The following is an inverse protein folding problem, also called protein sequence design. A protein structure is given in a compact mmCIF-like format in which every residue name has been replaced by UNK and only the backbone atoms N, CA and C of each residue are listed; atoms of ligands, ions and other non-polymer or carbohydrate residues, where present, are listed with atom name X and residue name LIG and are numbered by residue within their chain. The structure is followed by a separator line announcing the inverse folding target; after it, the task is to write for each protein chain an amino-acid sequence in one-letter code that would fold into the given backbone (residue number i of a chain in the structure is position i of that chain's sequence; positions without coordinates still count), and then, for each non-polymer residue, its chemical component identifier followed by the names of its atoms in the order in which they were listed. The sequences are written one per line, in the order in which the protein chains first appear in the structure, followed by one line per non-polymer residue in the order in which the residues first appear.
data_IF_936104835661
#
_entry.id   IF_936104835661
#
_cell.length_a   1.000
_cell.length_b   1.000
_cell.length_c   1.000
_cell.angle_alpha   90.00
_cell.angle_beta   90.00
_cell.angle_gamma   90.00
#
_symmetry.space_group_name_H-M   'P 1'
#
loop_
_entity.id
_entity.type
_entity.pdbx_description
1 polymer ?
#
# COMPACT_ATOMS: atom_id res chain seq x y z
N UNK A 1 -10.48 70.88 -18.80
CA UNK A 1 -10.20 69.91 -17.41
C UNK A 1 -11.28 70.35 -16.49
N UNK A 2 -11.55 71.54 -15.97
CA UNK A 2 -12.03 72.15 -15.16
C UNK A 2 -13.74 71.45 -14.64
N UNK A 3 -14.04 71.33 -16.00
CA UNK A 3 -15.89 70.18 -15.64
C UNK A 3 -15.47 68.60 -15.20
N UNK A 4 -14.51 68.31 -15.60
CA UNK A 4 -14.23 66.89 -15.02
C UNK A 4 -13.39 66.95 -13.67
N UNK A 5 -13.13 67.85 -12.92
CA UNK A 5 -12.64 68.60 -11.67
C UNK A 5 -14.19 68.76 -10.88
N UNK A 6 -15.14 69.30 -11.33
CA UNK A 6 -16.46 69.75 -10.63
C UNK A 6 -16.55 68.76 -10.58
N UNK A 7 -17.27 67.74 -11.55
CA UNK A 7 -17.98 66.55 -11.56
C UNK A 7 -17.38 65.42 -10.50
N UNK A 8 -15.85 65.64 -10.78
CA UNK A 8 -15.43 64.47 -9.79
C UNK A 8 -15.63 64.98 -8.17
N UNK A 9 -16.03 65.99 -8.03
CA UNK A 9 -16.30 66.72 -6.60
C UNK A 9 -17.49 66.05 -5.71
N UNK A 10 -18.19 66.41 -6.63
CA UNK A 10 -19.68 66.49 -6.25
C UNK A 10 -19.50 64.78 -6.60
N UNK A 11 -19.49 64.00 -6.95
CA UNK A 11 -19.65 62.56 -6.83
C UNK A 11 -18.35 61.60 -6.54
N UNK A 12 -17.75 62.15 -5.60
CA UNK A 12 -16.54 61.38 -4.30
C UNK A 12 -17.09 59.87 -4.22
N UNK A 13 -18.56 59.91 -3.62
CA UNK A 13 -18.94 59.03 -2.95
C UNK A 13 -18.69 57.73 -4.52
N UNK A 14 -19.34 58.06 -5.34
CA UNK A 14 -19.30 56.89 -6.22
C UNK A 14 -17.80 56.21 -6.96
N UNK A 15 -17.02 57.67 -7.17
CA UNK A 15 -15.71 57.10 -7.27
C UNK A 15 -14.87 56.21 -6.47
N UNK A 16 -15.11 56.75 -4.77
CA UNK A 16 -14.61 55.70 -3.72
C UNK A 16 -15.19 54.44 -3.96
N UNK A 17 -16.93 53.72 -4.10
CA UNK A 17 -17.66 52.69 -4.19
C UNK A 17 -17.11 52.13 -5.56
N UNK A 18 -16.32 52.74 -6.30
CA UNK A 18 -16.03 51.99 -7.97
C UNK A 18 -14.57 51.64 -8.11
N UNK A 19 -13.80 51.76 -6.51
CA UNK A 19 -12.59 51.80 -6.51
C UNK A 19 -12.75 50.67 -5.22
N UNK A 20 -13.62 50.60 -4.21
CA UNK A 20 -13.62 49.90 -3.40
C UNK A 20 -13.75 48.50 -3.93
N UNK A 21 -15.24 48.20 -4.97
CA UNK A 21 -15.73 47.22 -6.18
C UNK A 21 -14.15 46.50 -6.84
N UNK A 22 -13.78 47.38 -7.55
CA UNK A 22 -12.40 46.71 -8.17
C UNK A 22 -11.63 46.21 -7.53
N UNK A 23 -10.90 47.27 -6.29
CA UNK A 23 -9.81 46.45 -5.28
C UNK A 23 -10.88 45.02 -5.08
N UNK A 24 -11.70 45.18 -4.31
CA UNK A 24 -12.64 44.10 -3.64
C UNK A 24 -12.72 42.53 -4.67
N UNK A 25 -12.93 42.90 -6.40
CA UNK A 25 -12.86 42.43 -7.62
C UNK A 25 -11.41 41.34 -7.38
N UNK A 26 -10.32 42.41 -7.33
CA UNK A 26 -9.11 41.75 -7.87
C UNK A 26 -8.84 40.96 -6.40
N UNK A 27 -8.92 41.44 -5.11
CA UNK A 27 -8.99 40.37 -3.89
C UNK A 27 -9.32 39.38 -4.17
N UNK A 28 -10.98 39.27 -4.68
CA UNK A 28 -11.58 37.82 -4.80
C UNK A 28 -10.62 37.04 -6.04
N UNK A 29 -10.79 37.54 -7.20
CA UNK A 29 -9.87 36.73 -7.90
C UNK A 29 -8.22 36.05 -7.18
N UNK A 30 -7.38 36.98 -6.90
CA UNK A 30 -6.25 36.38 -5.90
C UNK A 30 -6.16 35.22 -4.59
N UNK A 31 -7.28 35.87 -3.63
CA UNK A 31 -7.94 34.68 -2.71
C UNK A 31 -8.40 33.39 -3.89
N UNK A 32 -9.09 33.39 -4.92
CA UNK A 32 -9.45 32.39 -5.55
C UNK A 32 -8.22 31.73 -6.16
N UNK A 33 -6.90 31.86 -6.87
CA UNK A 33 -6.23 31.78 -7.02
C UNK A 33 -4.96 30.95 -6.41
N UNK A 34 -5.53 31.34 -5.00
CA UNK A 34 -4.29 31.19 -3.69
C UNK A 34 -5.06 29.57 -3.08
N UNK A 35 -6.53 29.92 -2.84
CA UNK A 35 -7.43 28.61 -2.83
C UNK A 35 -6.82 27.13 -3.33
N UNK A 36 -6.90 27.55 -5.15
CA UNK A 36 -6.72 26.48 -6.13
C UNK A 36 -5.18 26.16 -5.63
N UNK A 37 -4.16 26.54 -5.37
CA UNK A 37 -3.12 26.48 -5.07
C UNK A 37 -2.87 25.47 -3.98
N UNK A 38 -3.23 26.32 -2.62
CA UNK A 38 -3.94 25.59 -1.36
C UNK A 38 -4.62 24.28 -1.60
N UNK A 39 -5.30 24.17 -2.37
CA UNK A 39 -6.40 22.87 -2.40
C UNK A 39 -5.24 21.66 -3.40
N UNK A 40 -4.40 22.32 -4.27
CA UNK A 40 -3.37 21.01 -4.79
C UNK A 40 -2.49 20.70 -4.15
N UNK A 41 -1.92 21.86 -3.35
CA UNK A 41 -0.80 21.91 -2.35
C UNK A 41 -1.17 20.25 -0.97
N UNK A 42 -2.38 20.84 -0.94
CA UNK A 42 -2.91 19.56 0.19
C UNK A 42 -2.95 18.36 -0.16
N UNK A 43 -3.55 18.17 -1.52
CA UNK A 43 -3.34 16.88 -2.00
C UNK A 43 -2.09 16.54 -2.25
N UNK A 44 -1.22 17.24 -2.46
CA UNK A 44 -0.19 16.67 -2.91
C UNK A 44 0.47 16.20 -1.52
N UNK A 45 0.48 17.04 -0.11
CA UNK A 45 0.96 16.23 1.12
C UNK A 45 0.24 15.12 1.61
N UNK A 46 -1.18 15.16 1.40
CA UNK A 46 -2.13 13.90 1.41
C UNK A 46 -1.48 12.79 1.41
N UNK A 47 -1.20 12.37 -0.47
CA UNK A 47 -0.25 11.83 -0.96
C UNK A 47 0.75 11.27 -0.03
N UNK A 48 1.85 12.30 -0.36
CA UNK A 48 3.54 12.00 0.73
C UNK A 48 3.28 11.63 1.78
N UNK A 49 2.52 12.05 2.83
CA UNK A 49 1.66 11.27 3.88
C UNK A 49 1.25 9.55 4.14
N UNK A 50 0.10 9.57 3.18
CA UNK A 50 -0.27 8.19 2.48
C UNK A 50 1.24 7.22 2.15
N UNK A 51 1.97 7.65 1.14
CA UNK A 51 3.03 6.61 1.03
C UNK A 51 3.75 6.98 2.11
N UNK A 52 4.22 8.04 3.29
CA UNK A 52 5.33 7.70 4.06
C UNK A 52 4.98 6.60 4.95
N UNK A 53 2.99 6.44 5.36
CA UNK A 53 2.32 5.69 5.72
C UNK A 53 2.90 3.99 5.16
N UNK A 54 2.79 3.92 4.14
CA UNK A 54 3.26 2.75 3.33
C UNK A 54 4.12 2.10 3.37
N UNK A 55 5.12 3.26 2.89
CA UNK A 55 6.62 2.59 3.61
C UNK A 55 7.09 2.11 4.68
N UNK A 56 6.49 3.30 5.69
CA UNK A 56 6.87 2.52 7.38
C UNK A 56 5.70 1.28 7.50
N UNK A 57 5.04 1.06 7.23
CA UNK A 57 3.84 -0.47 6.90
C UNK A 57 5.10 -1.27 6.67
N UNK A 58 5.33 -0.88 5.15
CA UNK A 58 7.08 -2.04 4.62
C UNK A 58 7.93 -2.10 5.34
N UNK A 59 8.45 -1.40 6.32
CA UNK A 59 9.76 -1.47 6.74
C UNK A 59 9.06 -2.90 8.14
N UNK A 60 8.02 -1.96 8.46
CA UNK A 60 7.50 -2.87 9.93
C UNK A 60 7.61 -4.40 9.50
N UNK A 61 6.71 -4.66 8.33
CA UNK A 61 6.45 -6.13 7.45
C UNK A 61 7.74 -6.48 7.43
N UNK A 62 8.88 -5.98 6.82
CA UNK A 62 9.99 -6.67 6.59
C UNK A 62 10.87 -6.99 7.46
N UNK A 63 11.09 -6.08 8.48
CA UNK A 63 11.49 -6.42 10.28
C UNK A 63 10.92 -8.34 10.42
N UNK A 64 8.95 -7.94 10.31
CA UNK A 64 8.67 -8.82 10.87
C UNK A 64 8.76 -10.19 10.60
N UNK A 65 9.05 -10.28 8.90
CA UNK A 65 9.41 -11.40 7.95
C UNK A 65 10.62 -11.65 8.10
N UNK A 66 11.60 -10.43 8.63
CA UNK A 66 12.98 -11.33 9.15
C UNK A 66 12.96 -11.95 10.34
N UNK A 67 12.25 -11.60 11.18
CA UNK A 67 11.96 -12.19 12.87
C UNK A 67 11.74 -13.73 12.60
N UNK A 68 10.30 -13.72 11.56
CA UNK A 68 10.17 -15.26 11.61
C UNK A 68 10.39 -16.16 10.63
N UNK A 69 11.59 -15.29 9.75
CA UNK A 69 13.03 -16.63 9.50
C UNK A 69 13.81 -16.75 10.15
N UNK A 70 14.42 -15.68 11.08
CA UNK A 70 15.22 -16.29 12.36
C UNK A 70 14.53 -17.36 13.38
N UNK A 71 13.15 -17.45 13.85
CA UNK A 71 12.47 -18.18 14.28
C UNK A 71 12.39 -19.62 13.94
N UNK A 72 12.25 -19.27 12.36
CA UNK A 72 12.24 -20.67 11.93
C UNK A 72 13.46 -21.10 12.03
N UNK A 73 14.79 -20.38 11.55
CA UNK A 73 16.44 -20.96 11.83
C UNK A 73 16.43 -21.61 12.95
N UNK A 74 15.76 -20.64 14.02
CA UNK A 74 16.45 -21.21 15.43
C UNK A 74 15.38 -22.25 16.23
N UNK A 75 13.97 -22.46 15.61
CA UNK A 75 12.72 -23.19 16.38
C UNK A 75 13.35 -24.27 16.98
N UNK A 76 14.18 -24.87 16.81
CA UNK A 76 15.03 -26.32 17.58
C UNK A 76 15.50 -25.80 19.11
N UNK A 77 16.48 -24.59 18.95
CA UNK A 77 16.99 -23.74 20.48
C UNK A 77 15.98 -23.20 21.08
N UNK A 78 15.02 -23.17 21.07
CA UNK A 78 14.32 -22.75 22.26
C UNK A 78 13.96 -23.32 23.29
N UNK A 79 13.78 -22.51 24.80
CA UNK A 79 14.05 -23.15 25.89
C UNK A 79 13.04 -24.73 25.77
N UNK A 80 11.91 -24.67 25.83
CA UNK A 80 10.72 -26.02 25.66
C UNK A 80 10.06 -25.57 24.97
N UNK A 81 8.63 -26.42 24.30
CA UNK A 81 7.62 -26.50 23.68
C UNK A 81 6.45 -25.80 23.79
N UNK A 82 6.76 -24.81 25.00
CA UNK A 82 5.90 -23.65 25.60
C UNK A 82 6.36 -22.40 25.19
N UNK A 83 7.64 -22.32 25.64
CA UNK A 83 8.00 -20.93 25.04
C UNK A 83 8.21 -21.13 23.44
N UNK A 84 8.39 -21.92 22.30
CA UNK A 84 8.28 -22.21 20.87
C UNK A 84 6.64 -21.87 21.00
N UNK A 85 6.10 -22.26 21.52
CA UNK A 85 4.14 -22.56 21.08
C UNK A 85 4.07 -20.87 21.38
N UNK A 86 4.76 -19.86 22.48
CA UNK A 86 4.19 -18.60 22.84
C UNK A 86 4.71 -18.03 21.87
N UNK A 87 5.94 -18.13 20.91
CA UNK A 87 6.74 -17.38 20.20
C UNK A 87 5.72 -16.69 18.50
N UNK A 88 5.76 -18.87 18.42
CA UNK A 88 4.62 -18.93 17.29
C UNK A 88 3.50 -18.14 16.76
N UNK A 89 2.74 -17.71 18.26
CA UNK A 89 0.99 -17.35 18.46
C UNK A 89 1.31 -16.00 17.83
N UNK A 90 2.76 -15.70 19.38
CA UNK A 90 3.01 -14.12 18.67
C UNK A 90 3.07 -13.20 17.46
N UNK A 91 4.10 -14.13 16.54
CA UNK A 91 4.62 -14.30 14.90
C UNK A 91 3.47 -14.00 14.47
N UNK A 92 2.63 -14.87 14.24
CA UNK A 92 1.18 -15.13 13.98
C UNK A 92 0.35 -14.17 13.62
N UNK A 93 -0.04 -13.89 15.52
CA UNK A 93 -1.06 -12.39 15.29
C UNK A 93 -0.55 -11.40 14.75
N UNK A 94 0.70 -10.90 14.78
CA UNK A 94 1.68 -9.94 14.20
C UNK A 94 1.59 -10.10 12.72
N UNK A 95 1.59 -11.20 11.98
CA UNK A 95 1.44 -11.35 10.19
C UNK A 95 0.31 -11.13 9.94
N UNK A 96 -0.83 -11.67 10.67
CA UNK A 96 -2.27 -11.49 10.39
C UNK A 96 -2.78 -10.11 10.87
N UNK A 97 -2.40 -9.35 11.72
CA UNK A 97 -2.35 -7.71 11.85
C UNK A 97 -1.27 -7.24 10.85
N UNK A 98 -0.57 -7.17 10.22
CA UNK A 98 0.00 -6.65 9.41
C UNK A 98 -1.06 -6.18 8.22
N UNK A 99 -1.23 -7.61 7.77
CA UNK A 99 -1.83 -8.07 6.51
C UNK A 99 -3.32 -6.63 6.18
N UNK A 100 -3.54 -7.06 7.36
CA UNK A 100 -5.18 -6.55 8.04
C UNK A 100 -4.90 -4.82 7.69
N UNK A 101 -3.67 -3.90 8.44
CA UNK A 101 -3.08 -2.76 8.35
C UNK A 101 -2.93 -2.81 6.76
N UNK A 102 -2.07 -3.75 5.85
CA UNK A 102 -1.62 -3.53 4.61
C UNK A 102 -2.69 -3.58 3.78
N UNK A 103 -4.10 -3.71 3.99
CA UNK A 103 -5.21 -3.23 2.98
C UNK A 103 -5.68 -1.82 3.14
N UNK A 104 -5.32 -1.36 4.16
CA UNK A 104 -5.48 0.82 3.72
C UNK A 104 -4.80 0.83 2.77
N UNK A 105 -3.83 0.38 2.64
CA UNK A 105 -2.69 1.13 1.35
C UNK A 105 -2.73 0.24 -0.19
N UNK A 106 -2.93 -1.16 0.14
CA UNK A 106 -2.82 -2.00 -1.05
C UNK A 106 -4.50 -2.62 -0.94
N UNK A 107 -5.41 -2.27 -2.09
CA UNK A 107 -6.77 -2.86 -2.08
C UNK A 107 -6.56 -4.09 -3.06
N UNK A 108 -7.85 -4.59 -2.59
CA UNK A 108 -7.71 -5.85 -3.03
C UNK A 108 -8.00 -5.88 -5.01
N UNK A 109 -7.10 -7.14 -5.88
CA UNK A 109 -7.57 -6.94 -7.30
C UNK A 109 -8.48 -7.36 -7.34
N UNK A 110 -9.44 -6.83 -8.34
CA UNK A 110 -11.00 -7.03 -8.87
C UNK A 110 -11.68 -7.07 -7.65
N UNK A 111 -11.81 -6.01 -7.21
CA UNK A 111 -13.20 -6.43 -6.04
C UNK A 111 -14.56 -6.40 -6.59
N UNK A 112 -14.46 -6.40 -7.81
CA UNK A 112 -16.24 -6.51 -8.17
C UNK A 112 -16.48 -7.71 -8.90
N UNK A 113 -15.81 -8.80 -9.33
CA UNK A 113 -16.02 -10.27 -9.71
C UNK A 113 -16.03 -11.19 -8.68
N UNK A 114 -15.25 -11.19 -7.57
CA UNK A 114 -15.22 -11.94 -6.77
C UNK A 114 -15.28 -11.39 -4.91
N UNK A 115 -16.29 -12.13 -4.46
CA UNK A 115 -16.38 -12.47 -3.00
C UNK A 115 -17.59 -11.09 -2.86
N UNK A 116 -18.47 -11.05 -3.65
CA UNK A 116 -19.77 -10.14 -3.48
C UNK A 116 -20.24 -10.15 -2.40
N UNK A 117 -20.30 -11.25 -1.46
CA UNK A 117 -21.42 -11.28 -0.10
C UNK A 117 -20.12 -11.00 0.78
N UNK A 118 -18.83 -10.66 0.46
CA UNK A 118 -17.64 -9.71 1.92
C UNK A 118 -17.93 -8.59 1.78
N UNK A 119 -16.90 -7.85 3.33
CA UNK A 119 -17.04 -7.01 3.26
C UNK A 119 -15.83 -5.91 2.23
N UNK A 120 -16.33 -4.51 1.57
CA UNK A 120 -15.82 -3.90 1.04
C UNK A 120 -13.99 -3.91 0.32
N UNK A 121 -13.50 -3.75 1.60
CA UNK A 121 -11.92 -4.22 1.58
C UNK A 121 -11.54 -5.85 1.41
N UNK A 122 -12.46 -7.03 1.59
CA UNK A 122 -12.11 -8.14 1.31
C UNK A 122 -13.08 -8.77 0.15
N UNK A 123 -12.98 -7.98 -0.73
CA UNK A 123 -13.96 -8.71 -2.11
C UNK A 123 -12.26 -8.34 -3.21
N UNK A 124 -12.35 -9.58 -3.96
CA UNK A 124 -11.70 -9.40 -5.43
C UNK A 124 -10.72 -10.21 -4.37
N UNK A 125 -8.93 -10.15 -5.14
CA UNK A 125 -8.09 -11.07 -4.65
C UNK A 125 -7.29 -10.34 -4.00
N UNK A 126 -6.06 -10.98 -2.92
CA UNK A 126 -5.78 -10.12 -2.15
C UNK A 126 -4.55 -9.95 -3.26
N UNK A 127 -3.68 -8.91 -3.03
CA UNK A 127 -2.39 -8.36 -3.80
C UNK A 127 -1.09 -8.93 -3.44
N UNK A 128 0.01 -9.24 -4.44
CA UNK A 128 0.71 -10.15 -4.41
C UNK A 128 1.72 -9.62 -2.80
N UNK A 129 1.75 -8.24 -2.91
CA UNK A 129 2.53 -7.85 -1.36
C UNK A 129 1.97 -8.06 0.07
N UNK A 130 0.49 -8.23 0.17
CA UNK A 130 -0.04 -8.80 1.17
C UNK A 130 -0.01 -10.51 1.07
N UNK A 131 -0.01 -10.82 0.07
CA UNK A 131 0.10 -12.38 -0.22
C UNK A 131 1.53 -13.16 0.65
N UNK A 132 2.66 -12.13 0.24
CA UNK A 132 3.81 -13.01 1.22
C UNK A 132 3.81 -12.12 2.15
N UNK A 133 2.65 -11.58 2.81
CA UNK A 133 3.04 -12.03 4.07
C UNK A 133 1.97 -12.63 4.85
N UNK A 134 0.89 -13.47 4.23
CA UNK A 134 0.45 -14.14 4.38
C UNK A 134 0.65 -15.87 4.02
N UNK A 135 1.81 -15.84 3.15
CA UNK A 135 2.22 -17.15 3.05
C UNK A 135 3.64 -16.83 4.01
N UNK A 136 4.42 -16.43 4.64
CA UNK A 136 4.87 -16.43 5.41
C UNK A 136 3.97 -16.92 7.04
N UNK A 137 2.78 -16.42 6.87
CA UNK A 137 1.66 -16.39 8.23
C UNK A 137 1.47 -18.04 7.93
N UNK A 138 1.23 -18.91 6.76
CA UNK A 138 1.44 -20.15 6.65
C UNK A 138 2.24 -20.99 6.97
N UNK A 139 3.42 -20.52 6.59
CA UNK A 139 4.68 -21.42 7.09
C UNK A 139 5.11 -21.67 8.44
N UNK A 140 4.98 -20.10 9.18
CA UNK A 140 4.71 -20.45 10.79
C UNK A 140 4.18 -21.10 10.68
N UNK A 141 2.56 -21.16 10.96
CA UNK A 141 1.67 -22.00 11.50
C UNK A 141 2.18 -23.36 11.48
N UNK A 142 2.73 -23.74 10.53
CA UNK A 142 2.95 -25.34 10.20
C UNK A 142 4.07 -25.71 10.66
N UNK A 143 4.77 -24.65 10.98
CA UNK A 143 6.53 -24.72 11.96
C UNK A 143 5.84 -26.12 13.40
N UNK A 144 6.58 -26.88 13.53
CA UNK A 144 6.71 -27.22 14.91
C UNK A 144 8.20 -27.91 15.32
N UNK A 145 8.54 -27.99 16.38
CA UNK A 145 9.87 -27.10 17.24
C UNK A 145 10.70 -28.57 16.69
N UNK A 146 10.16 -30.06 16.63
CA UNK A 146 10.77 -31.33 16.40
C UNK A 146 10.68 -31.70 15.08
N UNK A 147 9.57 -31.27 14.14
CA UNK A 147 9.68 -32.36 13.07
C UNK A 147 8.98 -31.03 11.86
N UNK A 148 8.70 -31.53 10.79
CA UNK A 148 8.51 -31.01 9.61
C UNK A 148 10.06 -30.59 8.41
N UNK A 149 9.78 -29.74 7.67
CA UNK A 149 11.17 -29.55 6.72
C UNK A 149 11.80 -28.73 7.88
N UNK A 150 13.14 -28.64 6.92
CA UNK A 150 14.52 -27.91 7.85
C UNK A 150 14.53 -26.61 8.23
N UNK A 151 14.77 -26.44 9.02
CA UNK A 151 14.73 -25.00 9.66
C UNK A 151 15.01 -24.20 8.40
N UNK A 152 16.01 -24.68 8.17
CA UNK A 152 16.29 -23.97 7.05
C UNK A 152 15.40 -23.68 5.41
N UNK A 153 15.17 -24.56 4.80
CA UNK A 153 13.84 -24.34 3.94
C UNK A 153 13.19 -23.98 4.57
N UNK A 154 12.08 -24.04 5.97
CA UNK A 154 11.40 -22.74 6.59
C UNK A 154 12.13 -21.36 6.37
N UNK A 155 12.85 -21.40 6.83
CA UNK A 155 13.42 -19.86 6.52
C UNK A 155 13.63 -19.10 4.82
N UNK A 156 14.21 -20.21 4.54
CA UNK A 156 14.40 -19.34 3.11
C UNK A 156 13.27 -19.14 2.80
N UNK A 157 12.24 -19.77 2.52
CA UNK A 157 11.16 -19.84 1.95
C UNK A 157 10.05 -18.47 2.15
N UNK A 158 10.40 -18.21 3.94
CA UNK A 158 10.13 -16.80 4.51
C UNK A 158 11.14 -15.85 3.44
N UNK A 159 12.37 -15.82 3.77
CA UNK A 159 13.18 -14.58 2.48
C UNK A 159 12.56 -14.77 1.64
N UNK A 160 12.41 -15.66 0.61
CA UNK A 160 11.47 -15.56 -0.56
C UNK A 160 10.45 -14.31 -0.84
N UNK A 161 9.30 -15.08 0.61
CA UNK A 161 8.27 -14.15 0.70
C UNK A 161 9.02 -12.39 0.84
N UNK A 162 9.83 -12.53 1.79
CA UNK A 162 10.21 -10.75 1.88
C UNK A 162 10.87 -10.57 0.79
N UNK A 163 11.59 -11.07 0.26
CA UNK A 163 12.06 -10.28 -1.76
C UNK A 163 10.50 -9.83 -2.10
N UNK A 164 9.43 -10.84 -2.48
CA UNK A 164 8.40 -10.49 -3.16
C UNK A 164 7.58 -9.12 -2.47
N UNK A 165 7.76 -9.10 -1.07
CA UNK A 165 7.42 -8.02 -0.59
C UNK A 165 8.01 -6.50 -0.98
N UNK A 166 9.44 -6.93 -0.89
CA UNK A 166 10.19 -5.73 -1.41
C UNK A 166 10.32 -5.59 -3.08
N UNK A 167 10.11 -6.16 -3.58
CA UNK A 167 9.69 -6.10 -4.81
C UNK A 167 8.51 -5.52 -4.96
N UNK A 168 7.27 -5.68 -4.62
CA UNK A 168 6.49 -5.11 -4.79
C UNK A 168 6.32 -3.41 -3.85
N UNK A 169 6.90 -3.68 -2.65
CA UNK A 169 6.78 -2.15 -2.06
C UNK A 169 7.51 -1.00 -2.97
N UNK A 170 8.64 -1.61 -3.53
CA UNK A 170 9.41 -0.73 -4.72
C UNK A 170 8.61 -0.50 -5.92
N UNK A 171 8.05 -1.48 -6.32
CA UNK A 171 7.06 -0.84 -7.41
C UNK A 171 6.05 -0.15 -6.98
N UNK A 172 5.06 -0.03 -5.90
CA UNK A 172 4.33 0.72 -5.48
C UNK A 172 4.75 2.32 -5.69
N UNK A 173 6.26 2.75 -4.75
CA UNK A 173 6.30 3.91 -4.14
C UNK A 173 7.66 4.10 -5.20
N UNK A 174 8.03 3.94 -6.98
CA UNK A 174 8.61 4.27 -8.04
C UNK A 174 8.28 6.03 -8.19
N UNK A 175 9.40 7.02 -8.28
CA UNK A 175 8.50 7.83 -8.53
C UNK A 175 8.61 7.73 -10.22
N UNK A 176 9.53 7.06 -10.80
CA UNK A 176 9.45 7.05 -12.08
C UNK A 176 8.23 6.91 -13.38
N UNK A 177 7.33 5.94 -12.02
CA UNK A 177 5.84 5.06 -12.23
C UNK A 177 5.27 6.68 -12.30
N UNK A 178 5.23 7.63 -11.72
CA UNK A 178 4.43 8.26 -10.99
C UNK A 178 4.16 9.63 -11.78
N UNK A 179 5.05 10.27 -12.81
CA UNK A 179 5.27 11.18 -13.70
C UNK A 179 5.37 11.50 -14.86
N UNK A 180 5.49 10.37 -15.80
CA UNK A 180 5.63 10.69 -17.29
C UNK A 180 5.28 10.32 -18.05
N UNK A 181 4.13 10.35 -19.31
CA UNK A 181 3.93 9.52 -20.03
C UNK A 181 2.55 8.47 -20.62
N UNK A 182 1.35 9.00 -20.50
CA UNK A 182 0.34 8.08 -20.47
C UNK A 182 0.71 7.67 -22.30
N UNK A 183 1.39 6.33 -22.48
CA UNK A 183 0.70 5.45 -23.69
C UNK A 183 1.64 4.43 -24.08
N UNK A 184 2.93 4.62 -23.49
CA UNK A 184 4.17 3.39 -23.92
C UNK A 184 4.26 2.44 -22.59
N UNK A 185 3.80 2.47 -21.52
CA UNK A 185 4.14 2.25 -20.09
C UNK A 185 3.36 1.27 -19.34
N UNK A 186 2.00 1.04 -20.04
CA UNK A 186 0.85 0.99 -19.43
C UNK A 186 1.07 -1.14 -19.48
N UNK A 187 1.87 -1.26 -20.93
CA UNK A 187 2.26 -2.46 -21.06
C UNK A 187 3.36 -3.13 -19.88
N UNK A 188 4.13 -2.32 -19.56
CA UNK A 188 5.29 -2.54 -18.48
C UNK A 188 4.85 -2.52 -17.05
N UNK A 189 3.44 -2.05 -16.79
CA UNK A 189 2.37 -1.84 -15.25
C UNK A 189 1.87 -3.53 -15.29
N UNK A 190 1.51 -3.63 -16.70
CA UNK A 190 0.89 -5.31 -17.07
C UNK A 190 2.17 -6.20 -16.93
N UNK A 191 3.04 -6.21 -17.14
CA UNK A 191 4.22 -7.02 -17.26
C UNK A 191 4.59 -7.25 -16.01
N UNK A 192 4.61 -6.37 -15.30
CA UNK A 192 5.26 -6.42 -14.05
C UNK A 192 4.11 -7.22 -12.74
N UNK A 193 2.83 -6.87 -12.97
CA UNK A 193 1.80 -6.90 -12.33
C UNK A 193 1.59 -8.79 -12.50
N UNK A 194 1.94 -9.23 -13.89
CA UNK A 194 1.90 -10.33 -14.40
C UNK A 194 3.04 -11.09 -13.35
N UNK A 195 4.16 -10.98 -13.75
CA UNK A 195 5.41 -11.54 -12.82
C UNK A 195 4.74 -11.44 -11.70
N UNK A 196 4.12 -10.46 -10.69
CA UNK A 196 4.07 -10.20 -9.23
C UNK A 196 3.09 -11.79 -8.74
N UNK A 197 2.20 -11.45 -9.85
CA UNK A 197 0.39 -12.75 -9.51
C UNK A 197 1.59 -13.68 -10.06
N UNK A 198 2.44 -14.15 -11.17
CA UNK A 198 3.13 -15.66 -11.66
C UNK A 198 4.19 -15.59 -10.04
N UNK A 199 4.73 -15.07 -9.92
CA UNK A 199 5.87 -14.87 -8.38
C UNK A 199 5.32 -15.38 -7.11
N UNK A 200 3.83 -15.32 -7.30
CA UNK A 200 2.82 -15.17 -5.48
C UNK A 200 2.41 -16.49 -6.01
N UNK A 201 2.08 -17.04 -6.86
CA UNK A 201 1.56 -18.16 -7.60
C UNK A 201 2.80 -19.48 -7.54
N UNK A 202 3.77 -19.36 -7.57
CA UNK A 202 4.90 -20.05 -7.34
C UNK A 202 4.93 -20.43 -5.83
N UNK A 203 5.00 -19.06 -5.31
CA UNK A 203 5.50 -19.29 -3.93
C UNK A 203 3.85 -19.98 -3.16
N UNK A 204 3.02 -19.91 -3.56
CA UNK A 204 1.28 -20.48 -3.26
C UNK A 204 1.93 -21.79 -3.57
N UNK A 205 2.33 -22.07 -5.02
CA UNK A 205 2.13 -23.90 -5.06
C UNK A 205 3.30 -24.16 -4.54
N UNK A 206 4.30 -23.87 -4.43
CA UNK A 206 5.46 -24.24 -3.18
C UNK A 206 4.69 -24.71 -1.63
N UNK A 207 4.06 -23.48 -1.80
CA UNK A 207 3.06 -23.41 0.10
C UNK A 207 2.22 -24.69 0.27
N UNK A 208 1.62 -24.72 -1.25
CA UNK A 208 0.90 -26.17 -1.12
C UNK A 208 1.67 -27.35 -1.45
N UNK A 209 2.57 -27.87 -2.03
CA UNK A 209 3.28 -28.86 -2.03
C UNK A 209 4.37 -29.07 -0.39
N UNK A 210 4.47 -28.26 0.11
CA UNK A 210 4.79 -28.54 1.63
C UNK A 210 4.00 -28.58 2.33
N UNK A 211 2.79 -28.34 2.48
CA UNK A 211 1.79 -28.18 3.13
C UNK A 211 0.31 -28.50 2.22
N UNK A 212 0.11 -29.67 1.95
CA UNK A 212 -0.94 -29.80 1.20
C UNK A 212 -2.64 -30.04 1.89
N UNK A 213 -2.36 -29.55 3.14
CA UNK A 213 -3.97 -29.32 3.50
C UNK A 213 -4.29 -27.62 4.06
N UNK A 214 -3.78 -26.80 3.22
CA UNK A 214 -3.63 -25.47 3.31
C UNK A 214 -4.71 -24.78 2.35
N UNK A 215 -6.02 -24.40 3.03
CA UNK A 215 -6.83 -23.98 1.38
C UNK A 215 -6.88 -22.57 1.22
N UNK A 216 -5.84 -22.50 0.40
CA UNK A 216 -5.71 -21.47 0.15
C UNK A 216 -6.44 -20.99 -1.08
N UNK A 217 -7.62 -19.55 -1.22
CA UNK A 217 -8.46 -19.54 -2.35
C UNK A 217 -7.92 -19.31 -4.29
N UNK A 218 -8.44 -19.57 -5.17
CA UNK A 218 -8.11 -19.33 -6.32
C UNK A 218 -7.68 -18.19 -7.01
N UNK A 219 -6.60 -17.80 -7.31
CA UNK A 219 -6.66 -16.58 -7.92
C UNK A 219 -6.77 -16.87 -9.78
N UNK A 220 -7.64 -16.42 -10.26
CA UNK A 220 -8.08 -16.53 -11.48
C UNK A 220 -7.00 -15.56 -11.89
N UNK A 221 -6.06 -16.24 -13.36
CA UNK A 221 -5.52 -15.19 -14.32
C UNK A 221 -6.27 -14.31 -15.16
N UNK A 222 -7.20 -13.37 -14.81
CA UNK A 222 -7.81 -12.75 -15.36
C UNK A 222 -7.13 -11.49 -15.76
N UNK A 223 -5.77 -11.52 -16.32
CA UNK A 223 -5.60 -10.08 -17.15
C UNK A 223 -6.45 -9.70 -17.94
N UNK A 224 -7.30 -9.07 -17.68
CA UNK A 224 -8.44 -8.66 -19.27
C UNK A 224 -7.46 -6.95 -19.16
#
# INVERSE_FOLDING_TARGET
MDAAFAWGRENVEVIVAVLSAFVALIGALFSRAETRKQQSLLHENLRHAVDAQSLAWGNQAINLLGQAAMFARTRQHQANDGAFLQHRINLMLALSSMVERGRLFFPNIDPQSKGAEKEGAYRGSRPPILDAVMFAYYEIEALTRTSGPTAENSADYIDDCRRLLVSELQAHLDPRRRDTVVGRYDNQRETHRSEAVQRANTLKSMLKSRRPGITLGERSETVQ
#
